data_IF_629983036522
#
_entry.id   IF_629983036522
#
_cell.length_a   1.000
_cell.length_b   1.000
_cell.length_c   1.000
_cell.angle_alpha   90.00
_cell.angle_beta   90.00
_cell.angle_gamma   90.00
#
_symmetry.space_group_name_H-M   'P 1'
#
loop_
_entity.id
_entity.type
_entity.pdbx_description
1 polymer ?
#
# COMPACT_ATOMS: atom_id res chain seq x y z
N UNK A 1 16.30 -7.84 6.22
CA UNK A 1 15.14 -8.74 6.73
C UNK A 1 14.56 -7.76 5.97
N UNK A 2 13.13 -8.43 4.72
CA UNK A 2 12.15 -7.17 3.99
C UNK A 2 10.91 -7.20 4.92
N UNK A 3 10.59 -5.75 4.99
CA UNK A 3 9.63 -5.49 5.83
C UNK A 3 8.14 -6.06 5.13
N UNK A 4 6.93 -6.45 5.65
CA UNK A 4 5.72 -6.70 5.63
C UNK A 4 4.98 -5.85 5.30
N UNK A 5 4.25 -5.95 4.21
CA UNK A 5 3.73 -4.73 4.21
C UNK A 5 2.41 -4.64 4.89
N UNK A 6 1.61 -5.44 5.46
CA UNK A 6 0.45 -5.80 6.55
C UNK A 6 0.98 -4.89 7.64
N UNK A 7 2.47 -4.87 7.66
CA UNK A 7 2.96 -4.05 8.91
C UNK A 7 3.00 -2.51 8.48
N UNK A 8 2.57 -2.10 7.63
CA UNK A 8 2.65 -0.59 6.93
C UNK A 8 2.88 0.45 7.83
N UNK A 9 1.85 0.34 9.29
CA UNK A 9 1.54 1.62 10.34
C UNK A 9 3.09 1.43 11.26
N UNK A 10 3.92 0.14 10.88
CA UNK A 10 4.86 0.28 11.67
C UNK A 10 6.20 1.30 11.46
N UNK A 11 6.40 1.00 10.07
CA UNK A 11 7.69 1.67 9.59
C UNK A 11 7.11 2.48 8.59
N UNK A 12 5.94 2.98 8.25
CA UNK A 12 5.87 4.04 7.12
C UNK A 12 4.73 4.84 8.10
N UNK A 13 5.44 6.29 8.79
CA UNK A 13 5.31 7.37 9.06
C UNK A 13 3.57 7.83 9.03
N UNK A 14 2.99 7.95 7.87
CA UNK A 14 2.03 8.49 7.50
C UNK A 14 0.94 7.60 7.52
N UNK A 15 1.21 6.16 7.68
CA UNK A 15 0.11 5.18 7.78
C UNK A 15 0.25 5.28 9.68
N UNK A 16 -1.13 5.61 9.95
CA UNK A 16 -2.00 5.56 11.33
C UNK A 16 -2.37 3.50 11.15
N UNK A 17 -3.08 3.25 10.38
CA UNK A 17 -3.77 2.02 10.09
C UNK A 17 -3.58 1.66 9.12
N UNK A 18 -3.30 0.04 9.43
CA UNK A 18 -3.23 -1.07 8.32
C UNK A 18 -3.72 -2.31 8.45
N UNK A 19 -5.06 -3.05 8.49
CA UNK A 19 -6.31 -3.55 8.88
C UNK A 19 -6.46 -4.61 7.66
N UNK A 20 -5.89 -5.73 8.23
CA UNK A 20 -6.28 -7.11 7.64
C UNK A 20 -8.02 -7.29 7.13
N UNK A 21 -8.38 -7.29 6.27
CA UNK A 21 -9.84 -7.58 5.41
C UNK A 21 -10.16 -8.84 5.08
N UNK A 22 -9.35 -9.80 4.23
CA UNK A 22 -9.42 -10.65 3.25
C UNK A 22 -8.27 -11.16 3.07
N UNK A 23 -8.41 -12.69 2.90
CA UNK A 23 -6.98 -13.11 2.30
C UNK A 23 -6.02 -13.32 3.11
N UNK A 24 -5.46 -13.88 2.42
CA UNK A 24 -3.36 -14.26 2.81
C UNK A 24 -2.51 -13.53 2.41
N UNK A 25 -1.86 -12.38 3.39
CA UNK A 25 -0.93 -11.36 2.77
C UNK A 25 0.33 -11.87 2.04
N UNK A 26 0.64 -11.35 0.72
CA UNK A 26 1.65 -11.82 -0.61
C UNK A 26 1.11 -12.62 -1.32
N UNK A 27 -0.36 -13.02 -1.51
CA UNK A 27 -1.68 -14.00 -2.04
C UNK A 27 -2.43 -13.05 -2.69
N UNK A 28 -2.14 -12.85 -4.27
CA UNK A 28 -3.34 -12.18 -5.00
C UNK A 28 -4.89 -12.56 -4.52
N UNK A 29 -5.54 -11.54 -4.15
CA UNK A 29 -6.49 -11.81 -3.70
C UNK A 29 -6.88 -11.02 -2.15
N UNK A 30 -5.78 -10.91 -1.44
CA UNK A 30 -5.72 -10.25 -0.23
C UNK A 30 -6.31 -8.87 -0.09
N UNK A 31 -6.71 -8.05 1.04
CA UNK A 31 -7.06 -6.57 0.77
C UNK A 31 -7.19 -6.61 2.58
N UNK A 32 -6.28 -5.22 2.55
CA UNK A 32 -6.53 -4.59 3.52
C UNK A 32 -7.19 -3.09 3.43
N UNK A 33 -7.56 -2.03 4.15
CA UNK A 33 -7.69 -1.50 4.71
C UNK A 33 -6.40 -0.60 5.14
N UNK A 34 -5.70 0.73 4.37
CA UNK A 34 -5.05 1.77 5.33
C UNK A 34 -5.14 3.16 5.37
N UNK A 35 -5.10 3.68 6.40
CA UNK A 35 -5.44 4.65 6.76
C UNK A 35 -4.45 5.62 7.47
N UNK A 36 -3.96 7.42 7.46
CA UNK A 36 -3.73 7.75 7.62
C UNK A 36 -3.58 9.21 7.02
N UNK A 37 -2.45 9.87 6.80
CA UNK A 37 -2.32 11.34 6.49
C UNK A 37 -1.27 11.04 5.22
N UNK A 38 -1.11 10.03 4.20
CA UNK A 38 -0.36 9.90 3.33
C UNK A 38 -1.28 10.38 1.93
N UNK A 39 -2.41 11.15 1.79
CA UNK A 39 -3.34 11.67 1.18
C UNK A 39 -3.66 12.89 2.02
N UNK A 40 -3.30 14.19 2.31
CA UNK A 40 -3.68 15.55 2.89
C UNK A 40 -5.41 15.63 2.29
N UNK A 41 -6.55 15.79 3.35
CA UNK A 41 -7.62 15.99 3.14
C UNK A 41 -8.12 17.58 3.32
N UNK A 42 -9.09 18.12 2.88
CA UNK A 42 -9.04 19.74 2.95
C UNK A 42 -9.54 19.84 4.40
N UNK A 43 -10.01 18.90 4.82
CA UNK A 43 -11.05 18.65 6.12
C UNK A 43 -10.52 18.25 6.85
N UNK A 44 -9.00 18.12 7.00
CA UNK A 44 -8.75 17.74 8.02
C UNK A 44 -8.46 15.96 7.92
N UNK A 45 -9.73 15.66 7.32
CA UNK A 45 -10.00 14.61 7.83
C UNK A 45 -8.87 13.14 7.43
N UNK A 46 -8.67 12.13 7.87
CA UNK A 46 -7.66 11.07 7.22
C UNK A 46 -8.29 10.04 5.89
N UNK A 47 -7.02 10.27 5.09
CA UNK A 47 -6.86 9.45 3.66
C UNK A 47 -7.02 7.69 4.40
N UNK A 48 -8.31 7.28 3.42
CA UNK A 48 -8.35 6.09 3.72
C UNK A 48 -8.32 5.45 2.14
N UNK A 49 -8.10 3.78 1.95
CA UNK A 49 -8.01 3.47 0.79
C UNK A 49 -7.87 2.01 1.56
N UNK A 50 -9.27 1.22 0.52
CA UNK A 50 -9.16 -0.25 0.89
C UNK A 50 -8.78 -0.90 -0.91
N UNK A 51 -7.66 -1.43 -0.81
CA UNK A 51 -7.19 -1.93 -1.75
C UNK A 51 -6.72 -3.89 -1.38
N UNK A 52 -6.84 -4.16 -2.79
CA UNK A 52 -6.44 -5.73 -2.83
C UNK A 52 -4.70 -5.49 -3.73
N UNK A 53 -4.74 -6.64 -3.32
CA UNK A 53 -3.15 -7.41 -3.92
C UNK A 53 -3.71 -8.21 -5.44
N UNK A 54 -2.92 -7.65 -6.19
CA UNK A 54 -3.32 -8.50 -7.78
C UNK A 54 -2.06 -8.59 -8.07
N UNK A 55 -0.22 -8.50 -7.91
CA UNK A 55 0.37 -9.33 -8.21
C UNK A 55 1.00 -9.14 -6.92
N UNK A 56 2.15 -10.41 -6.69
CA UNK A 56 3.49 -10.39 -6.00
C UNK A 56 4.17 -11.11 -6.87
N UNK A 57 5.53 -10.55 -6.46
CA UNK A 57 6.69 -10.86 -6.73
C UNK A 57 8.03 -11.00 -5.67
N UNK A 58 7.95 -12.42 -5.40
CA UNK A 58 9.04 -12.37 -4.50
C UNK A 58 10.78 -12.63 -4.34
N UNK A 59 10.75 -12.63 -6.13
CA UNK A 59 12.39 -12.43 -5.98
C UNK A 59 12.37 -10.98 -5.37
N UNK A 60 11.18 -9.98 -6.46
CA UNK A 60 12.00 -8.56 -6.17
C UNK A 60 10.73 -7.98 -4.97
N UNK A 61 10.13 -8.27 -4.02
CA UNK A 61 10.19 -8.06 -3.31
C UNK A 61 8.84 -7.32 -3.57
N UNK A 62 8.02 -7.02 -4.72
CA UNK A 62 7.28 -6.33 -5.49
C UNK A 62 5.51 -6.33 -5.05
N UNK A 63 4.86 -5.80 -4.39
CA UNK A 63 3.54 -5.68 -3.94
C UNK A 63 2.53 -4.78 -5.00
N UNK A 64 1.92 -5.54 -6.02
CA UNK A 64 0.81 -4.53 -6.72
C UNK A 64 -0.11 -4.48 -5.91
N UNK A 65 -0.70 -3.46 -5.50
CA UNK A 65 -2.36 -3.17 -5.15
C UNK A 65 -3.26 -2.55 -5.96
N UNK A 66 -4.35 -2.96 -6.51
CA UNK A 66 -5.68 -1.89 -6.61
C UNK A 66 -6.02 -1.48 -5.94
N UNK A 67 -6.43 0.03 -6.06
CA UNK A 67 -7.33 0.57 -5.21
C UNK A 67 -9.03 0.31 -5.79
N UNK A 68 -9.74 -0.43 -4.25
CA UNK A 68 -11.27 -0.79 -4.73
C UNK A 68 -11.64 0.58 -4.52
N UNK A 69 -11.60 0.95 -3.16
CA UNK A 69 -12.63 2.31 -3.04
C UNK A 69 -11.60 3.05 -1.83
N UNK A 70 -11.56 4.34 -1.77
CA UNK A 70 -10.88 5.47 -0.89
C UNK A 70 -11.99 6.76 -1.04
N UNK A 71 -11.70 7.53 0.00
CA UNK A 71 -12.35 8.58 0.35
C UNK A 71 -10.97 10.15 -0.38
N UNK A 72 -9.83 9.50 -0.95
CA UNK A 72 -9.05 10.53 -1.59
C UNK A 72 -9.07 10.53 -3.21
N UNK A 73 -10.30 9.32 -4.05
CA UNK A 73 -10.43 9.67 -5.26
C UNK A 73 -9.65 8.93 -6.40
N UNK A 74 -9.09 7.80 -5.38
CA UNK A 74 -8.10 6.79 -6.45
C UNK A 74 -7.89 5.56 -7.24
N UNK A 75 -9.44 5.93 -6.95
CA UNK A 75 -10.33 4.13 -6.79
C UNK A 75 -9.60 4.04 -8.46
N UNK A 76 -9.46 2.58 -8.78
CA UNK A 76 -9.10 1.87 -9.63
C UNK A 76 -7.47 2.10 -9.80
N UNK A 77 -6.98 2.95 -9.37
CA UNK A 77 -5.57 3.13 -9.23
C UNK A 77 -4.41 1.77 -9.42
N UNK A 78 -3.37 1.78 -9.67
CA UNK A 78 -2.33 0.94 -9.04
C UNK A 78 -1.46 1.04 -8.26
N UNK A 79 -1.04 0.79 -7.12
CA UNK A 79 -0.60 0.87 -6.32
C UNK A 79 1.01 -0.02 -5.70
N UNK A 80 2.07 0.64 -6.06
CA UNK A 80 3.03 -0.12 -6.38
C UNK A 80 3.87 -0.42 -4.96
N UNK A 81 3.84 -1.13 -4.39
CA UNK A 81 5.35 -1.28 -3.62
C UNK A 81 6.34 -2.16 -3.24
N UNK A 82 7.28 -1.63 -3.75
CA UNK A 82 8.49 -2.57 -3.72
C UNK A 82 9.87 -2.61 -2.58
N UNK A 83 10.01 -3.86 -1.69
CA UNK A 83 10.72 -3.32 -0.96
C UNK A 83 12.48 -3.86 -0.99
N UNK A 84 13.22 -3.54 -1.43
CA UNK A 84 14.62 -3.93 -1.46
C UNK A 84 15.64 -3.73 -0.37
N UNK A 85 16.05 -4.93 0.76
CA UNK A 85 17.24 -5.02 1.55
C UNK A 85 18.64 -4.41 1.04
N UNK A 86 18.63 -3.18 1.92
CA UNK A 86 19.91 -3.12 1.64
C UNK A 86 21.17 -3.41 2.42
N UNK A 87 21.06 -4.28 3.53
CA UNK A 87 22.07 -4.71 4.48
C UNK A 87 21.86 -3.57 5.43
N UNK A 88 22.59 -3.98 6.52
CA UNK A 88 22.43 -3.51 7.90
C UNK A 88 21.02 -2.90 8.56
N UNK A 89 20.41 -3.71 8.00
CA UNK A 89 18.96 -3.99 8.92
C UNK A 89 18.08 -2.74 8.21
N UNK A 90 18.04 -2.31 7.08
CA UNK A 90 18.15 -1.28 5.83
C UNK A 90 16.90 -1.90 5.15
N UNK A 91 15.86 -1.11 4.87
CA UNK A 91 15.21 -1.62 3.89
C UNK A 91 14.71 0.03 2.73
N UNK A 92 15.23 -0.01 1.76
CA UNK A 92 14.84 1.11 0.75
C UNK A 92 12.97 0.67 0.22
N UNK A 93 12.54 1.50 0.69
CA UNK A 93 10.92 1.51 0.19
C UNK A 93 10.52 2.08 -1.26
N UNK A 94 10.64 1.38 -2.50
CA UNK A 94 10.46 2.17 -3.42
C UNK A 94 8.69 1.47 -3.89
N UNK A 95 8.02 3.25 -3.41
CA UNK A 95 6.88 3.37 -3.84
C UNK A 95 6.34 3.73 -5.23
N UNK A 96 5.64 3.95 -5.66
CA UNK A 96 4.76 4.47 -7.19
C UNK A 96 3.33 3.90 -7.13
N UNK A 97 2.38 5.52 -7.45
CA UNK A 97 1.08 5.18 -7.94
C UNK A 97 1.36 5.58 -9.73
N UNK A 98 0.08 4.61 -10.49
CA UNK A 98 -0.19 4.82 -11.52
C UNK A 98 -2.04 5.04 -11.68
N UNK A 99 -2.45 5.94 -11.85
CA UNK A 99 -3.62 6.31 -12.11
C UNK A 99 -3.93 6.24 -13.62
N UNK A 100 -5.25 5.55 -14.06
CA UNK A 100 -5.43 5.98 -15.72
C UNK A 100 -6.49 7.13 -15.63
N UNK A 101 -6.47 8.08 -14.92
CA UNK A 101 -6.53 9.25 -15.06
C UNK A 101 -6.90 9.89 -16.81
N UNK A 102 -7.55 9.98 -17.69
CA UNK A 102 -7.49 10.67 -18.96
C UNK A 102 -7.81 12.00 -18.50
N UNK A 103 -7.04 13.09 -17.86
CA UNK A 103 -7.03 14.33 -18.21
C UNK A 103 -7.71 14.87 -19.39
#
# INVERSE_FOLDING_TARGET
>A
MVSETKKLAEWMPMVERCTDLAGEEGVPGYVRAVSGFMFPQRDGDRSWIKERLVAMDSTSHSHVYKMEVSNVGLDGSINTLKLVDCGDDSTLVNWSLISDSII
#
